data_IF_875247112093
#
_entry.id   IF_875247112093
#
_cell.length_a   1.000
_cell.length_b   1.000
_cell.length_c   1.000
_cell.angle_alpha   90.00
_cell.angle_beta   90.00
_cell.angle_gamma   90.00
#
_symmetry.space_group_name_H-M   'P 1'
#
loop_
_entity.id
_entity.type
_entity.pdbx_description
1 polymer ?
#
# COMPACT_ATOMS: atom_id res chain seq x y z
N UNK A 1 40.78 -54.88 -44.86
CA UNK A 1 41.18 -54.26 -43.34
C UNK A 1 40.17 -54.47 -42.59
N UNK A 2 40.14 -55.60 -41.58
CA UNK A 2 39.02 -55.74 -40.69
C UNK A 2 39.30 -54.77 -39.54
N UNK A 3 38.67 -54.13 -39.07
CA UNK A 3 38.67 -53.24 -38.21
C UNK A 3 38.26 -53.68 -36.54
N UNK A 4 39.43 -54.03 -35.46
CA UNK A 4 38.69 -55.03 -34.42
C UNK A 4 37.55 -54.13 -33.70
N UNK A 5 36.25 -54.69 -33.20
CA UNK A 5 34.89 -53.98 -33.06
C UNK A 5 35.80 -54.41 -31.06
N UNK A 6 35.87 -53.16 -30.60
CA UNK A 6 36.03 -52.76 -29.18
C UNK A 6 34.73 -52.90 -28.64
N UNK A 7 34.64 -53.74 -27.74
CA UNK A 7 33.48 -54.12 -26.83
C UNK A 7 33.12 -53.17 -25.84
N UNK A 8 32.14 -52.11 -25.34
CA UNK A 8 32.32 -51.20 -24.39
C UNK A 8 32.51 -52.26 -22.97
N UNK A 9 33.03 -51.78 -22.30
CA UNK A 9 33.69 -52.57 -21.07
C UNK A 9 32.64 -51.69 -19.90
N UNK A 10 32.05 -52.83 -19.03
CA UNK A 10 30.42 -52.60 -18.11
C UNK A 10 30.75 -50.97 -17.23
N UNK A 11 31.84 -51.32 -17.06
CA UNK A 11 32.28 -49.97 -16.10
C UNK A 11 31.97 -48.95 -16.70
N UNK A 12 32.60 -48.43 -18.27
CA UNK A 12 32.65 -47.24 -18.76
C UNK A 12 30.75 -47.02 -18.70
N UNK A 13 29.61 -47.63 -19.01
CA UNK A 13 28.30 -47.40 -18.89
C UNK A 13 27.90 -47.17 -17.39
N UNK A 14 28.39 -47.78 -16.42
CA UNK A 14 28.33 -47.21 -15.18
C UNK A 14 28.56 -45.55 -14.68
N UNK A 15 30.09 -45.54 -15.40
CA UNK A 15 30.25 -44.28 -14.94
C UNK A 15 29.68 -42.95 -16.05
N UNK A 16 29.22 -43.72 -17.14
CA UNK A 16 28.58 -42.86 -18.17
C UNK A 16 26.83 -42.32 -17.08
N UNK A 17 26.68 -43.47 -16.70
CA UNK A 17 24.91 -42.84 -16.25
C UNK A 17 25.26 -42.35 -15.21
N UNK A 18 25.80 -42.48 -13.95
CA UNK A 18 26.42 -41.63 -12.78
C UNK A 18 26.98 -40.29 -13.47
N UNK A 19 27.06 -39.74 -14.20
CA UNK A 19 27.51 -38.51 -14.46
C UNK A 19 26.65 -38.02 -15.74
N UNK A 20 25.70 -38.60 -16.25
CA UNK A 20 24.38 -37.79 -16.92
C UNK A 20 22.77 -37.73 -15.27
N UNK A 21 22.82 -38.41 -13.94
CA UNK A 21 22.36 -38.03 -13.01
C UNK A 21 23.13 -37.03 -12.28
N UNK A 22 24.04 -37.29 -12.41
CA UNK A 22 24.87 -35.66 -11.82
C UNK A 22 24.31 -34.20 -12.52
N UNK A 23 24.36 -34.42 -13.71
CA UNK A 23 24.55 -33.30 -14.68
C UNK A 23 23.22 -33.01 -14.57
N UNK A 24 21.74 -34.10 -14.36
CA UNK A 24 20.66 -33.93 -14.28
C UNK A 24 20.29 -33.24 -13.06
N UNK A 25 20.75 -34.05 -11.83
CA UNK A 25 20.34 -32.92 -10.44
C UNK A 25 20.80 -31.86 -10.49
N UNK A 26 22.18 -31.32 -11.34
CA UNK A 26 22.53 -30.01 -11.60
C UNK A 26 21.25 -28.80 -11.79
N UNK A 27 21.35 -29.30 -12.97
CA UNK A 27 20.26 -28.49 -13.82
C UNK A 27 18.89 -28.59 -13.27
N UNK A 28 18.37 -29.54 -12.74
CA UNK A 28 17.18 -29.41 -11.49
C UNK A 28 17.17 -28.66 -10.78
N UNK A 29 18.29 -28.96 -9.79
CA UNK A 29 19.16 -27.44 -8.94
C UNK A 29 19.02 -26.12 -9.62
N UNK A 30 19.66 -25.95 -10.03
CA UNK A 30 19.23 -24.45 -11.29
C UNK A 30 18.29 -24.08 -11.85
N UNK A 31 17.56 -24.82 -11.99
CA UNK A 31 15.98 -24.63 -12.42
C UNK A 31 14.68 -24.45 -11.04
N UNK A 32 15.10 -25.28 -10.21
CA UNK A 32 14.34 -24.59 -8.95
C UNK A 32 14.66 -23.37 -8.08
N UNK A 33 15.83 -22.91 -8.35
CA UNK A 33 16.63 -22.22 -7.82
C UNK A 33 15.90 -20.69 -8.55
N UNK A 34 16.35 -20.46 -10.20
CA UNK A 34 15.23 -19.97 -11.03
C UNK A 34 13.81 -19.52 -11.02
N UNK A 35 13.26 -20.67 -10.72
CA UNK A 35 11.74 -20.27 -10.54
C UNK A 35 11.54 -19.93 -9.38
N UNK A 36 12.34 -19.71 -8.29
CA UNK A 36 12.28 -19.72 -7.04
C UNK A 36 12.80 -18.26 -7.07
N UNK A 37 13.60 -17.54 -7.59
CA UNK A 37 13.45 -16.12 -7.91
C UNK A 37 12.83 -15.22 -8.66
N UNK A 38 11.66 -16.23 -10.08
CA UNK A 38 11.27 -15.27 -10.81
C UNK A 38 9.84 -15.56 -10.08
N UNK A 39 9.59 -16.49 -8.89
CA UNK A 39 8.23 -15.98 -8.32
C UNK A 39 8.30 -15.22 -6.93
N UNK A 40 9.54 -14.58 -6.80
CA UNK A 40 9.66 -13.82 -5.79
C UNK A 40 9.87 -12.25 -6.45
N UNK A 41 10.32 -12.28 -7.62
CA UNK A 41 10.38 -10.95 -8.52
C UNK A 41 8.38 -10.99 -8.79
N UNK A 42 8.16 -11.82 -9.00
CA UNK A 42 6.58 -11.23 -9.93
C UNK A 42 5.88 -10.81 -8.85
N UNK A 43 5.66 -11.88 -7.47
CA UNK A 43 5.10 -10.90 -5.83
C UNK A 43 5.60 -9.39 -5.85
N UNK A 44 7.03 -9.39 -5.49
CA UNK A 44 7.53 -8.13 -5.32
C UNK A 44 6.89 -6.92 -6.51
N UNK A 45 6.83 -7.37 -7.53
CA UNK A 45 7.14 -6.12 -8.65
C UNK A 45 4.84 -5.94 -8.48
N UNK A 46 4.26 -7.25 -8.45
CA UNK A 46 2.78 -6.91 -7.89
C UNK A 46 2.31 -6.04 -6.74
N UNK A 47 2.87 -6.34 -5.47
CA UNK A 47 3.12 -5.51 -4.53
C UNK A 47 3.11 -4.26 -4.88
N UNK A 48 4.47 -3.69 -5.46
CA UNK A 48 4.85 -2.70 -5.52
C UNK A 48 3.82 -1.92 -6.83
N UNK A 49 3.58 -2.57 -7.75
CA UNK A 49 2.21 -1.93 -8.62
C UNK A 49 0.40 -2.15 -8.24
N UNK A 50 0.61 -2.22 -6.50
CA UNK A 50 -0.40 -2.57 -5.77
C UNK A 50 -0.74 -1.04 -4.75
N UNK A 51 0.95 -0.94 -4.42
CA UNK A 51 1.14 0.58 -3.54
C UNK A 51 0.83 1.55 -4.87
N UNK A 52 1.47 1.80 -5.74
CA UNK A 52 1.30 2.73 -6.92
C UNK A 52 0.36 2.57 -7.43
N UNK A 53 -0.98 1.99 -7.51
CA UNK A 53 -2.39 1.92 -8.03
C UNK A 53 -2.95 2.59 -6.58
N UNK A 54 -2.64 2.21 -5.15
CA UNK A 54 -3.36 2.43 -4.56
C UNK A 54 -3.22 3.98 -3.86
N UNK A 55 -1.95 4.01 -4.44
CA UNK A 55 -1.73 5.77 -3.94
C UNK A 55 -2.29 6.93 -4.98
N UNK A 56 -2.60 6.32 -6.02
CA UNK A 56 -3.40 6.97 -7.38
C UNK A 56 -5.00 6.95 -6.82
N UNK A 57 -5.21 5.79 -6.49
CA UNK A 57 -6.98 5.78 -5.65
C UNK A 57 -6.78 6.34 -4.61
N UNK A 58 -6.14 6.55 -3.80
CA UNK A 58 -6.30 7.28 -2.55
C UNK A 58 -6.10 8.72 -2.73
N UNK A 59 -5.42 9.38 -3.51
CA UNK A 59 -5.42 10.62 -3.94
C UNK A 59 -6.30 11.29 -4.91
N UNK A 60 -6.85 10.32 -5.67
CA UNK A 60 -8.62 10.63 -6.61
C UNK A 60 -9.65 11.06 -5.40
N UNK A 61 -9.52 9.54 -4.45
CA UNK A 61 -10.51 10.07 -3.57
C UNK A 61 -10.46 11.14 -2.46
N UNK A 62 -9.27 11.19 -1.70
CA UNK A 62 -8.59 12.44 -1.11
C UNK A 62 -9.25 13.63 -1.86
N UNK A 63 -9.06 13.84 -3.57
CA UNK A 63 -9.42 15.11 -3.60
C UNK A 63 -10.79 15.20 -3.64
N UNK A 64 -11.81 14.85 -3.47
CA UNK A 64 -13.14 14.87 -3.20
C UNK A 64 -13.28 15.51 -1.67
N UNK A 65 -12.32 15.23 -0.93
CA UNK A 65 -12.46 15.69 0.50
C UNK A 65 -13.36 17.01 0.81
N UNK A 66 -14.53 17.30 1.35
CA UNK A 66 -14.58 18.53 1.46
C UNK A 66 -15.28 19.19 0.67
N UNK A 67 -15.45 18.52 -1.00
CA UNK A 67 -16.15 18.78 -2.13
C UNK A 67 -17.71 18.93 -2.03
N UNK A 68 -18.03 20.58 -2.01
CA UNK A 68 -19.25 20.75 -2.17
C UNK A 68 -19.79 21.33 -0.23
N UNK A 69 -19.44 21.14 0.60
CA UNK A 69 -19.71 21.29 1.73
C UNK A 69 -19.22 22.90 2.03
N UNK A 70 -19.80 23.15 2.95
CA UNK A 70 -19.67 25.05 3.72
C UNK A 70 -19.21 24.33 4.70
N UNK A 71 -18.24 23.13 5.40
CA UNK A 71 -18.07 23.22 6.45
C UNK A 71 -16.49 23.28 7.02
N UNK A 72 -15.97 23.88 8.14
CA UNK A 72 -14.62 23.74 8.42
C UNK A 72 -13.79 23.16 8.46
N UNK A 73 -12.41 22.88 8.93
CA UNK A 73 -11.93 22.12 7.91
C UNK A 73 -11.42 21.21 9.27
N UNK A 74 -11.90 21.35 10.14
CA UNK A 74 -11.80 20.56 11.58
C UNK A 74 -13.42 19.82 11.44
N UNK A 75 -14.20 20.16 10.69
CA UNK A 75 -15.04 19.24 10.87
C UNK A 75 -15.43 18.56 9.29
N UNK A 76 -14.35 18.56 8.73
CA UNK A 76 -14.11 17.81 7.09
C UNK A 76 -13.03 16.81 7.27
N UNK A 77 -12.52 16.79 8.18
CA UNK A 77 -11.23 15.86 7.31
C UNK A 77 -10.77 15.55 9.38
N UNK A 78 -10.27 14.48 9.75
CA UNK A 78 -10.08 13.68 10.55
C UNK A 78 -8.72 12.85 10.47
N UNK A 79 -7.14 12.99 10.90
CA UNK A 79 -6.13 11.74 10.81
C UNK A 79 -6.44 11.44 12.34
N UNK A 80 -6.44 10.17 12.19
CA UNK A 80 -6.16 8.84 12.93
C UNK A 80 -5.26 8.02 13.84
N UNK A 81 -4.64 8.02 14.35
CA UNK A 81 -4.05 7.03 15.49
C UNK A 81 -4.17 5.96 15.99
N UNK A 82 -3.06 4.83 15.76
CA UNK A 82 -4.08 3.46 16.00
C UNK A 82 -5.45 2.98 15.87
N UNK A 83 -5.81 3.78 14.62
CA UNK A 83 -6.81 3.28 13.86
C UNK A 83 -6.85 1.94 13.44
N UNK A 84 -8.37 0.87 14.07
CA UNK A 84 -8.78 -0.38 13.76
C UNK A 84 -9.89 -0.54 13.46
N UNK A 85 -10.51 -1.25 12.32
CA UNK A 85 -11.42 -1.87 11.96
C UNK A 85 -11.71 -3.16 12.15
N UNK A 86 -13.01 -3.22 13.18
CA UNK A 86 -13.28 -4.36 13.47
C UNK A 86 -14.94 -4.82 13.26
N UNK A 87 -15.33 -5.63 12.99
CA UNK A 87 -17.08 -5.76 12.38
C UNK A 87 -17.45 -4.39 12.00
N UNK A 88 -17.27 -4.03 10.95
CA UNK A 88 -17.23 -2.48 10.37
C UNK A 88 -17.53 -1.52 11.11
N UNK A 89 -17.02 -1.68 12.29
CA UNK A 89 -16.86 -0.33 13.20
C UNK A 89 -15.47 0.06 13.10
N UNK A 90 -15.30 1.44 12.54
CA UNK A 90 -13.39 1.82 13.09
C UNK A 90 -13.70 2.53 14.08
N UNK A 91 -12.78 2.14 15.13
CA UNK A 91 -12.15 2.99 16.30
C UNK A 91 -10.52 3.02 16.23
N UNK A 92 -10.76 4.47 17.04
CA UNK A 92 -9.32 5.05 17.20
C UNK A 92 -8.75 5.28 18.59
N UNK A 93 -7.18 5.53 18.91
CA UNK A 93 -7.11 5.81 19.76
C UNK A 93 -6.61 7.27 19.86
N UNK A 94 -6.17 7.78 19.33
CA UNK A 94 -6.07 9.03 18.98
C UNK A 94 -6.58 9.72 17.77
N UNK A 95 -7.01 10.65 17.72
CA UNK A 95 -7.67 11.90 16.91
C UNK A 95 -7.07 13.37 16.82
N UNK A 96 -6.94 13.76 15.60
CA UNK A 96 -6.44 14.54 15.19
C UNK A 96 -6.90 15.44 14.32
N UNK A 97 -8.15 16.26 14.86
CA UNK A 97 -8.83 17.26 13.73
C UNK A 97 -7.85 18.21 13.19
N UNK A 98 -7.90 18.31 11.82
CA UNK A 98 -6.67 19.28 10.84
C UNK A 98 -7.32 20.41 11.45
N UNK A 99 -6.11 21.53 11.02
CA UNK A 99 -4.45 21.30 10.91
C UNK A 99 -3.62 20.87 11.35
N UNK A 100 -3.76 20.28 12.44
CA UNK A 100 -2.88 19.83 13.24
C UNK A 100 -1.83 18.88 12.47
N UNK A 101 -0.27 19.01 12.73
CA UNK A 101 0.55 18.31 12.23
C UNK A 101 0.77 17.03 13.06
N UNK A 102 0.25 15.66 12.53
CA UNK A 102 0.59 14.82 13.42
C UNK A 102 0.50 13.44 12.31
N UNK A 103 0.85 11.70 12.97
CA UNK A 103 1.00 11.30 12.06
C UNK A 103 0.01 10.21 12.69
N UNK A 104 -0.16 9.34 11.74
CA UNK A 104 -1.52 8.39 11.93
C UNK A 104 -1.26 6.79 11.06
N UNK A 105 -2.38 6.18 11.01
CA UNK A 105 -2.74 5.27 10.46
C UNK A 105 -3.84 4.92 9.77
N UNK A 106 -4.69 5.97 9.90
CA UNK A 106 -6.08 6.29 9.37
C UNK A 106 -6.44 8.01 8.91
N UNK A 107 -7.05 8.39 8.08
CA UNK A 107 -7.61 9.25 7.52
C UNK A 107 -9.11 9.14 6.94
N UNK A 108 -10.11 10.16 8.35
CA UNK A 108 -11.19 9.89 7.59
C UNK A 108 -11.70 11.67 7.29
N UNK A 109 -12.71 11.74 5.98
CA UNK A 109 -12.92 13.38 5.78
C UNK A 109 -14.66 12.48 5.21
N UNK A 110 -15.00 13.84 5.22
CA UNK A 110 -16.62 14.01 4.51
C UNK A 110 -16.74 14.36 3.06
N UNK A 111 -17.46 13.24 2.42
CA UNK A 111 -17.89 13.83 0.91
C UNK A 111 -18.93 13.74 -0.15
N UNK A 112 -19.18 14.99 -0.75
CA UNK A 112 -20.31 14.81 -0.95
C UNK A 112 -20.27 15.13 -2.69
N UNK A 113 -20.43 14.50 -3.72
CA UNK A 113 -20.38 13.92 -5.03
C UNK A 113 -21.07 15.61 -5.77
N UNK A 114 -22.13 15.27 -5.81
CA UNK A 114 -22.98 16.85 -5.72
C UNK A 114 -24.32 17.58 -4.54
N UNK A 115 -24.46 18.73 -4.99
CA UNK A 115 -25.66 18.65 -4.32
C UNK A 115 -26.63 18.01 -3.94
N UNK A 116 -27.08 17.22 -4.88
CA UNK A 116 -28.09 16.05 -4.34
C UNK A 116 -28.46 14.97 -4.03
N UNK A 117 -27.01 14.16 -4.09
CA UNK A 117 -26.69 13.18 -3.00
C UNK A 117 -26.26 13.77 -1.59
N UNK A 118 -26.70 12.85 -1.06
CA UNK A 118 -26.47 12.95 0.70
C UNK A 118 -25.05 12.92 0.86
N UNK A 119 -24.76 13.39 1.84
CA UNK A 119 -22.74 13.33 2.31
C UNK A 119 -22.68 11.99 2.67
N UNK A 120 -21.65 11.81 2.46
CA UNK A 120 -20.86 10.51 2.73
C UNK A 120 -19.70 10.42 3.43
N UNK A 121 -19.38 9.80 4.44
CA UNK A 121 -18.01 9.34 5.15
C UNK A 121 -17.05 8.73 4.10
N UNK A 122 -15.79 8.75 3.73
CA UNK A 122 -15.10 8.32 3.01
C UNK A 122 -13.75 8.29 3.63
N UNK A 123 -12.81 7.26 3.92
CA UNK A 123 -11.70 7.04 4.99
C UNK A 123 -10.64 6.18 3.90
N UNK A 124 -9.43 6.32 4.19
CA UNK A 124 -8.12 5.40 4.44
C UNK A 124 -7.81 4.77 5.93
N UNK A 125 -7.59 3.75 5.53
CA UNK A 125 -6.79 2.98 6.61
C UNK A 125 -5.83 1.99 6.44
N UNK A 126 -4.42 2.26 6.92
CA UNK A 126 -3.75 1.56 7.14
C UNK A 126 -3.33 0.69 8.26
N UNK A 127 -3.60 -0.78 7.74
CA UNK A 127 -3.47 -2.10 9.31
C UNK A 127 -2.88 -3.19 8.71
N UNK A 128 -2.31 -3.82 9.65
CA UNK A 128 -1.71 -4.95 9.22
C UNK A 128 -0.87 -5.23 7.75
N UNK A 129 -0.12 -4.25 7.22
CA UNK A 129 0.81 -4.36 6.35
C UNK A 129 -0.15 -3.99 4.89
N UNK A 130 -2.01 -3.97 5.30
CA UNK A 130 -2.83 -3.30 3.68
C UNK A 130 -3.16 -1.83 4.29
N UNK A 131 -3.72 -2.00 2.95
CA UNK A 131 -4.19 0.08 2.63
C UNK A 131 -5.64 -0.59 2.69
N UNK A 132 -6.77 -0.15 3.26
CA UNK A 132 -8.32 -0.22 2.57
C UNK A 132 -8.32 0.76 2.65
N UNK A 133 -9.59 1.22 1.66
CA UNK A 133 -10.60 2.24 1.31
C UNK A 133 -11.87 2.16 1.86
N UNK A 134 -12.20 2.96 3.10
CA UNK A 134 -13.27 2.79 3.53
C UNK A 134 -14.26 4.26 2.88
N UNK A 135 -15.62 3.01 2.91
CA UNK A 135 -16.82 3.94 2.46
C UNK A 135 -18.12 3.79 3.78
N UNK A 136 -18.03 4.69 4.52
CA UNK A 136 -19.04 4.94 5.78
C UNK A 136 -20.89 4.69 4.86
N UNK A 137 -21.98 5.00 5.47
CA UNK A 137 -22.93 5.09 4.97
C UNK A 137 -23.21 6.59 4.20
N UNK A 138 -24.39 7.06 3.74
CA UNK A 138 -24.58 8.42 2.86
C UNK A 138 -25.57 9.08 3.95
N UNK A 139 -25.32 9.35 5.53
CA UNK A 139 -25.79 10.43 6.58
C UNK A 139 -25.01 10.64 6.95
N UNK A 140 -23.08 10.79 6.62
CA UNK A 140 -22.51 11.34 7.40
C UNK A 140 -22.48 13.28 6.94
N UNK A 141 -23.25 13.99 7.74
CA UNK A 141 -23.03 14.98 7.89
C UNK A 141 -21.79 16.19 8.30
N UNK A 142 -21.38 15.44 9.06
CA UNK A 142 -20.07 15.65 10.30
C UNK A 142 -18.91 14.92 10.39
N UNK A 143 -17.65 15.30 10.33
CA UNK A 143 -16.48 14.13 10.53
C UNK A 143 -16.91 13.31 12.15
N UNK A 144 -17.73 13.93 13.09
CA UNK A 144 -17.99 12.78 13.89
C UNK A 144 -18.40 11.83 13.72
N UNK A 145 -19.28 11.46 13.13
CA UNK A 145 -20.27 10.61 12.54
C UNK A 145 -19.53 9.61 11.94
N UNK A 146 -17.78 9.65 11.59
CA UNK A 146 -17.27 8.87 11.57
C UNK A 146 -17.44 7.21 12.81
N UNK A 147 -17.22 7.69 13.91
CA UNK A 147 -17.62 6.53 14.92
C UNK A 147 -19.06 6.07 15.26
N UNK A 148 -19.76 6.41 14.41
CA UNK A 148 -20.96 5.90 14.78
C UNK A 148 -21.44 4.98 13.49
N UNK A 149 -20.97 5.16 12.03
CA UNK A 149 -21.35 4.98 11.06
C UNK A 149 -20.54 3.16 10.68
N UNK A 150 -21.15 2.65 10.01
CA UNK A 150 -20.69 1.17 9.56
C UNK A 150 -19.78 1.38 8.31
N UNK A 151 -18.70 0.98 8.51
CA UNK A 151 -17.78 0.87 7.10
C UNK A 151 -17.77 -0.11 6.30
N UNK A 152 -17.98 0.08 4.88
CA UNK A 152 -17.54 -0.93 4.01
C UNK A 152 -16.08 -0.85 3.69
N UNK A 153 -15.33 -1.55 3.82
CA UNK A 153 -13.57 -1.69 3.51
C UNK A 153 -13.51 -2.23 2.16
N UNK A 154 -12.71 -1.70 1.58
CA UNK A 154 -12.15 -2.24 0.06
C UNK A 154 -10.57 -2.48 -0.01
N UNK A 155 -9.90 -3.58 -0.16
CA UNK A 155 -8.50 -3.55 0.13
C UNK A 155 -7.78 -2.82 -1.12
N UNK A 156 -7.05 -1.86 -1.16
CA UNK A 156 -6.08 -1.38 -2.04
C UNK A 156 -4.81 -1.69 -2.29
N UNK A 157 -4.34 -2.04 -1.41
CA UNK A 157 -3.00 -2.77 -0.98
C UNK A 157 -2.93 -4.25 -0.59
N UNK A 158 -3.01 -5.15 -0.56
CA UNK A 158 -2.82 -6.53 0.27
C UNK A 158 -1.77 -6.59 0.72
N UNK A 159 -2.15 -7.63 1.85
CA UNK A 159 -0.56 -7.93 2.60
C UNK A 159 -0.27 -8.56 1.55
N UNK A 160 1.83 -8.33 2.13
CA UNK A 160 2.45 -8.91 1.29
C UNK A 160 2.16 -10.49 1.70
N UNK A 161 2.05 -11.28 0.41
CA UNK A 161 1.56 -13.20 0.63
C UNK A 161 3.23 -13.37 0.42
N UNK A 162 3.52 -13.69 2.27
CA UNK A 162 4.71 -14.75 2.54
C UNK A 162 4.64 -15.99 1.99
N UNK A 163 5.61 -16.35 0.88
CA UNK A 163 5.53 -17.10 0.24
C UNK A 163 6.74 -18.09 1.40
N UNK A 164 6.17 -19.19 2.30
CA UNK A 164 6.22 -19.81 3.22
C UNK A 164 8.12 -19.65 4.04
N UNK A 165 8.17 -18.72 5.18
CA UNK A 165 9.28 -18.95 5.47
C UNK A 165 10.52 -17.99 5.06
N UNK A 166 10.41 -16.92 4.99
CA UNK A 166 10.94 -15.61 4.94
C UNK A 166 10.31 -14.59 5.91
N UNK A 167 10.74 -14.93 7.07
CA UNK A 167 10.06 -13.27 7.68
C UNK A 167 10.87 -12.44 7.65
N UNK A 168 11.82 -11.81 6.59
CA UNK A 168 12.14 -10.85 6.27
C UNK A 168 11.33 -9.93 5.34
N UNK A 169 9.95 -10.61 4.78
CA UNK A 169 8.87 -9.46 4.70
C UNK A 169 8.18 -9.02 5.82
N UNK A 170 8.78 -8.10 6.86
CA UNK A 170 8.06 -7.76 7.60
C UNK A 170 7.11 -6.87 7.17
N UNK A 171 5.89 -6.41 8.31
CA UNK A 171 5.43 -5.31 7.51
C UNK A 171 5.85 -4.28 6.87
N UNK A 172 5.15 -4.46 5.72
CA UNK A 172 5.99 -3.24 4.46
C UNK A 172 4.92 -1.72 4.92
N UNK A 173 3.62 -1.98 5.70
CA UNK A 173 3.14 -0.73 5.78
C UNK A 173 3.70 -0.25 6.95
N UNK A 174 4.01 0.81 7.42
CA UNK A 174 4.75 1.61 8.82
C UNK A 174 3.18 2.26 9.28
N UNK A 175 3.06 1.49 10.51
CA UNK A 175 2.13 2.36 11.31
C UNK A 175 1.71 3.98 11.17
N UNK A 176 2.88 4.88 10.64
CA UNK A 176 2.95 6.40 10.02
C UNK A 176 2.00 6.21 9.17
N UNK A 177 1.72 5.66 8.29
CA UNK A 177 1.29 5.77 6.83
C UNK A 177 1.02 7.07 6.41
N UNK A 178 -0.01 7.92 7.22
CA UNK A 178 -0.56 9.01 6.62
C UNK A 178 0.43 10.05 7.57
N UNK A 179 1.24 11.40 7.52
CA UNK A 179 1.24 12.18 7.98
C UNK A 179 0.45 13.72 7.14
N UNK A 180 0.00 14.51 8.42
CA UNK A 180 -1.10 15.41 7.93
C UNK A 180 0.28 16.72 8.13
N UNK A 181 0.27 18.07 7.59
CA UNK A 181 0.94 19.18 7.54
C UNK A 181 0.45 20.43 7.06
N UNK A 182 0.07 21.52 7.24
CA UNK A 182 -0.10 22.31 6.94
C UNK A 182 1.10 23.15 6.28
N UNK A 183 0.71 23.56 4.87
CA UNK A 183 2.29 23.56 4.07
C UNK A 183 1.49 24.76 3.01
N UNK A 184 1.97 25.68 2.26
CA UNK A 184 2.20 26.02 0.90
C UNK A 184 2.38 24.66 0.08
N UNK A 185 1.25 24.69 -0.46
CA UNK A 185 1.09 23.38 -1.54
C UNK A 185 0.02 23.23 -2.48
N UNK A 186 0.50 22.98 -3.69
CA UNK A 186 -0.86 22.97 -5.04
C UNK A 186 -0.72 21.86 -5.64
N UNK A 187 -2.12 21.52 -6.01
CA UNK A 187 -2.38 20.20 -7.09
C UNK A 187 -1.02 20.46 -8.13
N UNK A 188 -0.66 19.34 -8.51
CA UNK A 188 0.20 19.01 -10.02
C UNK A 188 -0.06 20.06 -11.12
N UNK A 189 0.58 20.66 -11.50
CA UNK A 189 0.29 21.50 -12.67
C UNK A 189 0.33 22.39 -12.41
N UNK A 190 0.17 23.68 -11.89
CA UNK A 190 -0.28 25.06 -11.56
C UNK A 190 0.46 25.17 -10.19
N UNK A 191 0.81 26.63 -10.82
CA UNK A 191 1.67 27.90 -10.10
C UNK A 191 1.49 28.59 -9.53
N UNK A 192 0.62 28.86 -8.63
CA UNK A 192 0.23 30.18 -7.23
C UNK A 192 0.75 29.05 -6.40
N UNK A 193 0.87 30.00 -5.66
CA UNK A 193 1.24 29.90 -3.99
C UNK A 193 -0.19 30.13 -2.99
N UNK A 194 -0.83 29.18 -2.72
CA UNK A 194 -2.02 29.59 -1.65
C UNK A 194 -1.07 29.02 -0.43
N UNK A 195 -1.25 30.24 0.28
CA UNK A 195 -0.28 30.53 1.65
C UNK A 195 -1.54 29.32 2.11
N UNK A 196 -0.70 28.47 3.10
CA UNK A 196 -2.08 27.11 4.10
C UNK A 196 -2.46 26.63 3.68
N UNK A 197 -2.56 25.77 2.83
CA UNK A 197 -3.00 24.10 2.60
C UNK A 197 -2.65 23.03 3.50
N UNK A 198 -3.95 22.55 3.76
CA UNK A 198 -3.58 20.75 4.03
C UNK A 198 -2.63 20.12 3.28
N UNK A 199 -1.44 19.48 3.70
CA UNK A 199 -0.98 18.90 2.81
C UNK A 199 -1.19 16.99 3.44
N UNK A 200 -1.22 16.60 2.79
CA UNK A 200 -1.25 14.97 3.39
C UNK A 200 -0.41 13.87 2.32
N UNK A 201 0.58 13.23 3.37
CA UNK A 201 1.55 12.72 2.68
C UNK A 201 1.65 11.61 3.23
N UNK A 202 1.90 10.19 2.23
CA UNK A 202 1.18 9.01 2.24
C UNK A 202 2.91 8.01 2.22
N UNK A 203 3.25 7.54 3.34
CA UNK A 203 4.17 6.72 3.27
C UNK A 203 4.12 4.71 3.01
N UNK A 204 4.59 4.55 2.13
CA UNK A 204 4.34 3.01 2.26
C UNK A 204 5.88 2.76 2.23
N UNK A 205 6.25 0.73 2.15
CA UNK A 205 7.33 0.33 1.91
C UNK A 205 7.43 -0.84 0.47
N UNK A 206 7.84 -0.03 -0.28
CA UNK A 206 7.78 -1.13 -1.64
C UNK A 206 8.83 -2.16 -1.41
N UNK A 207 9.08 -3.11 -2.60
CA UNK A 207 9.44 -4.39 -2.36
C UNK A 207 11.02 -4.43 -2.08
N UNK A 208 11.95 -3.10 -2.59
CA UNK A 208 12.96 -2.77 -3.07
C UNK A 208 13.84 -2.43 -1.39
N UNK A 209 15.04 -3.00 -1.44
CA UNK A 209 16.07 -3.39 0.03
C UNK A 209 16.67 -2.18 -0.38
N UNK A 210 17.42 -1.04 0.55
CA UNK A 210 18.37 -0.28 0.90
C UNK A 210 19.76 -1.18 1.29
N UNK A 211 20.80 -0.41 1.17
CA UNK A 211 22.72 -1.00 1.49
C UNK A 211 22.36 -1.47 2.69
N UNK A 212 21.37 -1.12 3.51
CA UNK A 212 21.56 -1.56 4.94
C UNK A 212 20.07 -2.72 5.21
N UNK A 213 19.56 -2.89 4.12
CA UNK A 213 18.74 -4.15 4.35
C UNK A 213 17.54 -4.19 4.26
N UNK A 214 16.94 -2.87 4.78
CA UNK A 214 15.92 -2.04 4.96
C UNK A 214 14.98 -1.59 3.64
N UNK A 215 13.56 -2.26 3.62
CA UNK A 215 12.84 -1.80 2.99
C UNK A 215 12.45 -0.27 2.31
N UNK A 216 12.84 0.24 1.08
CA UNK A 216 12.49 1.33 0.87
C UNK A 216 11.23 1.86 0.72
N UNK A 217 11.16 3.38 1.47
CA UNK A 217 10.11 3.75 1.58
C UNK A 217 9.46 4.95 0.04
N UNK A 218 8.36 4.26 -0.33
CA UNK A 218 7.92 5.42 -1.43
C UNK A 218 6.84 6.30 -0.75
N UNK A 219 7.01 6.91 -1.18
CA UNK A 219 6.54 8.48 -0.72
C UNK A 219 5.61 9.23 -1.43
N UNK A 220 3.96 9.45 -1.35
CA UNK A 220 3.65 10.05 -2.25
C UNK A 220 2.85 11.63 -1.60
N UNK A 221 2.85 12.80 -2.20
CA UNK A 221 2.16 13.60 -1.18
C UNK A 221 0.85 14.33 -2.10
N UNK A 222 0.19 14.89 -1.20
CA UNK A 222 -1.07 15.48 -2.00
C UNK A 222 -1.58 16.40 -1.18
N UNK A 223 -1.67 17.80 -1.95
CA UNK A 223 -2.61 19.14 -1.53
C UNK A 223 -3.76 19.07 -1.67
N UNK A 224 -4.76 19.40 -0.34
CA UNK A 224 -6.15 19.82 -1.08
C UNK A 224 -6.70 21.00 -0.73
N UNK A 225 -6.95 21.93 -2.00
CA UNK A 225 -7.30 22.87 -2.26
C UNK A 225 -8.35 23.26 -1.68
N UNK A 226 -9.04 22.09 -1.32
CA UNK A 226 -10.78 22.53 -0.90
C UNK A 226 -10.77 22.96 0.49
N UNK A 227 -9.59 22.63 1.21
CA UNK A 227 -9.51 23.12 2.78
C UNK A 227 -8.71 24.11 2.67
N UNK A 228 -9.46 25.48 3.03
CA UNK A 228 -8.07 26.36 3.80
C UNK A 228 -7.91 25.64 5.28
N UNK A 229 -6.42 26.32 5.73
CA UNK A 229 -6.12 26.30 6.91
C UNK A 229 -5.92 27.57 6.76
N UNK A 230 -7.05 28.03 7.62
CA UNK A 230 -7.00 29.71 8.13
C UNK A 230 -5.92 29.98 8.83
#
# INVERSE_FOLDING_TARGET
MKRPQRGFNLISLMIGMTLSLISILAMLALYKNMVGISVRSIQDAQQDGQVSAGFLTAQLEMRNAGFGMDLPISNSIVLLAGATLTNNTLRATNEYPQPVENTGNALVWVSQLSSTVAPSCAGLLAQDGQLFYLKGASSCTEIAHWRTTNWTSTVLVAAPKSPTDDSNYGNLQPAGFFKTESAPCWPFGKTETLTNRLKVIMTASISAKDSAGNAVKSVSEICLPNLPTS
#
